data_IF_066567656733
#
_entry.id   IF_066567656733
#
_cell.length_a   1.000
_cell.length_b   1.000
_cell.length_c   1.000
_cell.angle_alpha   90.00
_cell.angle_beta   90.00
_cell.angle_gamma   90.00
#
_symmetry.space_group_name_H-M   'P 1'
#
loop_
_entity.id
_entity.type
_entity.pdbx_description
1 polymer ?
#
# COMPACT_ATOMS: atom_id res chain seq x y z
N UNK A 1 -52.00 -16.97 -25.41
CA UNK A 1 -50.47 -18.05 -24.71
C UNK A 1 -49.52 -17.12 -24.58
N UNK A 2 -48.70 -17.49 -23.87
CA UNK A 2 -47.54 -16.83 -23.50
C UNK A 2 -47.03 -16.23 -24.29
N UNK A 3 -46.07 -14.84 -23.93
CA UNK A 3 -45.46 -14.17 -22.09
C UNK A 3 -44.24 -13.33 -22.73
N UNK A 4 -44.39 -12.44 -22.10
CA UNK A 4 -43.46 -11.02 -22.33
C UNK A 4 -42.10 -11.41 -21.54
N UNK A 5 -41.02 -11.68 -22.73
CA UNK A 5 -39.89 -11.88 -21.94
C UNK A 5 -38.96 -10.39 -22.04
N UNK A 6 -38.74 -9.99 -20.42
CA UNK A 6 -37.70 -8.94 -20.47
C UNK A 6 -36.25 -9.20 -20.36
N UNK A 7 -36.00 -8.72 -21.94
CA UNK A 7 -34.66 -8.98 -21.63
C UNK A 7 -33.83 -8.02 -20.87
N UNK A 8 -33.42 -8.79 -19.63
CA UNK A 8 -32.55 -8.57 -18.75
C UNK A 8 -30.82 -9.17 -19.32
N UNK A 9 -30.53 -8.27 -19.63
CA UNK A 9 -28.91 -8.78 -19.60
C UNK A 9 -28.27 -7.79 -19.44
N UNK A 10 -28.04 -7.17 -18.29
CA UNK A 10 -26.69 -7.49 -17.34
C UNK A 10 -25.57 -6.89 -17.88
N UNK A 11 -25.31 -5.16 -18.40
CA UNK A 11 -24.09 -4.62 -17.98
C UNK A 11 -23.06 -5.63 -17.18
N UNK A 12 -21.90 -5.34 -17.93
CA UNK A 12 -20.39 -5.39 -16.75
C UNK A 12 -20.08 -6.84 -16.17
N UNK A 13 -19.92 -8.34 -17.07
CA UNK A 13 -18.70 -9.18 -16.04
C UNK A 13 -17.75 -9.39 -16.68
N UNK A 14 -16.79 -8.50 -15.80
CA UNK A 14 -15.26 -8.10 -15.86
C UNK A 14 -15.03 -9.98 -15.79
N UNK A 15 -15.45 -11.14 -15.74
CA UNK A 15 -14.97 -12.11 -16.19
C UNK A 15 -14.28 -12.88 -17.19
N UNK A 16 -14.87 -12.22 -18.67
CA UNK A 16 -15.00 -12.36 -19.57
C UNK A 16 -13.41 -12.17 -20.49
N UNK A 17 -12.27 -11.91 -19.72
CA UNK A 17 -11.14 -11.10 -20.07
C UNK A 17 -9.68 -11.92 -20.33
N UNK A 18 -10.10 -12.57 -18.92
CA UNK A 18 -8.84 -13.62 -18.67
C UNK A 18 -9.35 -14.92 -19.43
N UNK A 19 -10.31 -15.20 -19.42
CA UNK A 19 -10.18 -17.04 -20.26
C UNK A 19 -9.61 -17.18 -21.22
N UNK A 20 -10.25 -16.08 -22.24
CA UNK A 20 -9.87 -16.19 -24.08
C UNK A 20 -9.04 -15.97 -24.31
N UNK A 21 -7.85 -15.40 -23.65
CA UNK A 21 -6.63 -15.06 -23.78
C UNK A 21 -5.99 -15.13 -23.74
N UNK A 22 -6.35 -16.28 -22.10
CA UNK A 22 -5.19 -17.46 -21.22
C UNK A 22 -5.43 -18.84 -22.41
N UNK A 23 -6.61 -19.05 -23.00
CA UNK A 23 -6.80 -20.25 -23.50
C UNK A 23 -5.97 -20.30 -25.24
N UNK A 24 -5.62 -19.30 -25.23
CA UNK A 24 -4.97 -18.91 -26.44
C UNK A 24 -3.48 -18.85 -26.44
N UNK A 25 -3.10 -18.83 -25.19
CA UNK A 25 -1.54 -19.63 -24.93
C UNK A 25 -1.26 -20.88 -24.45
N UNK A 26 -0.82 -21.63 -24.67
CA UNK A 26 -0.33 -22.90 -23.87
C UNK A 26 0.27 -22.99 -22.73
N UNK A 27 0.20 -22.26 -21.55
CA UNK A 27 0.20 -22.00 -20.51
C UNK A 27 0.71 -23.34 -20.06
N UNK A 28 1.88 -24.00 -20.06
CA UNK A 28 2.70 -25.12 -19.45
C UNK A 28 2.42 -25.33 -18.12
N UNK A 29 2.41 -23.92 -17.22
CA UNK A 29 2.88 -24.55 -15.69
C UNK A 29 2.98 -22.57 -15.44
N UNK A 30 2.34 -22.55 -14.32
CA UNK A 30 1.93 -21.42 -13.62
C UNK A 30 2.96 -21.47 -12.28
N UNK A 31 3.20 -20.49 -12.02
CA UNK A 31 4.13 -20.42 -10.97
C UNK A 31 3.80 -19.42 -9.69
N UNK A 32 3.32 -19.70 -8.69
CA UNK A 32 2.94 -19.08 -7.52
C UNK A 32 3.55 -18.56 -6.97
N UNK A 33 3.48 -17.42 -5.95
CA UNK A 33 4.52 -17.37 -4.65
C UNK A 33 3.50 -17.65 -3.76
N UNK A 34 4.66 -18.39 -2.97
CA UNK A 34 4.37 -19.07 -1.94
C UNK A 34 4.51 -18.62 -0.07
N UNK A 35 5.21 -17.27 -0.27
CA UNK A 35 5.92 -16.41 0.98
C UNK A 35 5.96 -14.72 0.88
N UNK A 36 5.79 -13.88 1.74
CA UNK A 36 6.08 -12.62 1.58
C UNK A 36 7.03 -12.35 2.78
N UNK A 37 8.17 -12.24 2.23
CA UNK A 37 9.50 -12.13 2.89
C UNK A 37 9.94 -10.51 3.19
N UNK A 38 8.87 -9.86 3.41
CA UNK A 38 9.07 -8.29 3.42
C UNK A 38 8.53 -7.59 4.32
N UNK A 39 7.29 -8.26 4.61
CA UNK A 39 6.13 -7.38 5.60
C UNK A 39 6.06 -8.46 7.02
N UNK A 40 5.87 -7.93 8.39
CA UNK A 40 5.73 -8.93 9.16
C UNK A 40 3.75 -9.37 9.30
N UNK A 41 3.64 -10.37 9.64
CA UNK A 41 2.00 -11.14 9.71
C UNK A 41 1.11 -9.67 9.91
N UNK A 42 1.61 -9.02 10.88
CA UNK A 42 0.62 -7.94 11.59
C UNK A 42 0.12 -6.84 9.60
N UNK A 43 1.24 -6.51 9.49
CA UNK A 43 1.17 -5.94 8.32
C UNK A 43 0.54 -6.49 6.87
N UNK A 44 0.87 -7.84 6.91
CA UNK A 44 0.37 -8.52 5.72
C UNK A 44 -1.28 -8.44 5.85
N UNK A 45 -1.58 -8.97 7.49
CA UNK A 45 -2.85 -8.98 7.34
C UNK A 45 -3.81 -7.63 7.32
N UNK A 46 -3.58 -6.82 7.50
CA UNK A 46 -4.02 -5.49 7.46
C UNK A 46 -4.04 -5.20 6.01
N UNK A 47 -3.02 -5.33 5.46
CA UNK A 47 -3.10 -5.29 3.73
C UNK A 47 -4.34 -6.33 3.40
N UNK A 48 -4.52 -7.81 3.44
CA UNK A 48 -5.41 -8.43 3.02
C UNK A 48 -6.44 -8.12 3.42
N UNK A 49 -7.13 -7.38 4.74
CA UNK A 49 -8.06 -6.79 5.37
C UNK A 49 -8.58 -5.30 4.26
N UNK A 50 -7.69 -4.91 4.00
CA UNK A 50 -7.53 -3.27 2.99
C UNK A 50 -8.05 -4.04 1.73
N UNK A 51 -7.73 -4.75 1.27
CA UNK A 51 -8.04 -5.60 -0.11
C UNK A 51 -9.49 -5.99 0.10
N UNK A 52 -10.36 -6.36 0.76
CA UNK A 52 -11.54 -7.04 1.10
C UNK A 52 -12.34 -5.82 1.20
N UNK A 53 -11.77 -4.76 1.02
CA UNK A 53 -12.95 -3.57 1.25
C UNK A 53 -13.84 -3.46 -0.06
N UNK A 54 -14.80 -2.75 0.34
CA UNK A 54 -15.48 -2.35 -1.23
C UNK A 54 -15.43 -1.29 -1.87
N UNK A 55 -13.94 -0.57 -1.59
CA UNK A 55 -13.21 0.66 -1.97
C UNK A 55 -11.98 -0.01 -2.92
N UNK A 56 -11.65 -1.15 -2.84
CA UNK A 56 -10.19 -2.19 -3.97
C UNK A 56 -10.78 -2.38 -4.57
N UNK A 57 -10.42 -2.32 -5.72
CA UNK A 57 -11.25 -2.74 -7.06
C UNK A 57 -9.87 -3.59 -7.67
N UNK A 58 -8.91 -3.89 -7.15
CA UNK A 58 -7.39 -4.80 -7.42
C UNK A 58 -7.98 -6.33 -7.13
N UNK A 59 -7.50 -6.87 -7.86
CA UNK A 59 -7.50 -8.80 -6.91
C UNK A 59 -6.29 -8.63 -6.02
N UNK A 60 -6.28 -8.74 -4.84
CA UNK A 60 -5.48 -9.13 -3.43
C UNK A 60 -4.63 -10.34 -4.10
N UNK A 61 -3.45 -9.66 -4.85
CA UNK A 61 -2.10 -10.30 -4.71
C UNK A 61 -1.20 -10.30 -3.61
N UNK A 62 -1.81 -10.74 -2.35
CA UNK A 62 -0.83 -10.71 -0.98
C UNK A 62 -0.94 -12.22 -0.45
N UNK A 63 0.19 -12.75 -0.60
CA UNK A 63 0.76 -13.90 0.31
C UNK A 63 1.00 -13.63 1.70
N UNK A 64 -0.01 -13.91 2.73
CA UNK A 64 0.56 -14.50 4.27
C UNK A 64 1.95 -15.06 4.53
N UNK A 65 2.51 -14.53 5.45
CA UNK A 65 3.87 -14.91 5.71
C UNK A 65 3.41 -16.65 6.71
N UNK A 66 4.64 -17.30 6.36
CA UNK A 66 3.53 -18.81 6.75
C UNK A 66 4.02 -19.44 7.93
N UNK A 67 5.50 -18.70 8.33
CA UNK A 67 5.81 -18.52 9.80
C UNK A 67 7.80 -18.68 9.70
N UNK A 68 8.16 -17.75 10.91
CA UNK A 68 8.09 -16.60 11.08
C UNK A 68 9.58 -15.87 11.17
N UNK A 69 9.80 -14.47 11.16
CA UNK A 69 10.97 -13.98 11.93
C UNK A 69 10.80 -12.53 12.95
N UNK A 70 9.78 -11.54 12.95
CA UNK A 70 9.67 -11.08 13.57
C UNK A 70 7.95 -10.53 13.85
N UNK A 71 7.19 -10.74 15.38
CA UNK A 71 6.18 -10.15 15.25
C UNK A 71 6.27 -8.92 15.34
N UNK A 72 5.87 -8.07 14.33
CA UNK A 72 5.87 -7.08 14.30
C UNK A 72 4.89 -6.06 15.84
N UNK A 73 5.36 -4.89 15.82
CA UNK A 73 4.13 -3.74 16.89
C UNK A 73 2.92 -4.51 15.92
N UNK A 74 1.94 -4.14 16.68
CA UNK A 74 0.57 -3.98 15.87
C UNK A 74 0.29 -2.75 15.38
N UNK A 75 -0.12 -2.42 14.00
CA UNK A 75 -0.07 -1.54 13.38
C UNK A 75 -1.10 -0.25 14.12
N UNK A 76 -0.83 0.65 14.43
CA UNK A 76 -1.35 1.62 15.43
C UNK A 76 -2.23 2.98 14.22
N UNK A 77 -3.39 3.20 14.91
CA UNK A 77 -4.38 3.88 14.06
C UNK A 77 -4.24 5.61 15.19
N UNK A 78 -3.83 6.37 14.78
CA UNK A 78 -4.14 7.79 15.72
C UNK A 78 -5.00 8.64 14.99
N UNK A 79 -5.97 9.21 15.92
CA UNK A 79 -6.73 9.97 15.77
C UNK A 79 -6.15 11.57 16.10
N UNK A 80 -6.12 12.61 15.49
CA UNK A 80 -5.87 13.92 16.22
C UNK A 80 -6.94 14.47 15.92
N UNK A 81 -6.96 16.14 17.10
CA UNK A 81 -8.23 16.89 16.78
C UNK A 81 -7.67 17.86 16.11
N UNK A 82 -7.09 17.72 15.00
CA UNK A 82 -6.58 18.82 14.17
C UNK A 82 -4.97 17.87 12.66
N UNK A 83 -5.27 18.37 11.71
CA UNK A 83 -4.11 18.74 11.13
C UNK A 83 -2.58 18.67 11.39
N UNK A 84 -2.79 19.86 12.18
CA UNK A 84 -1.33 20.80 12.88
C UNK A 84 -0.82 19.87 13.87
N UNK A 85 -2.03 19.16 14.44
CA UNK A 85 -1.46 17.97 15.91
C UNK A 85 -0.69 16.91 14.86
N UNK A 86 -1.78 16.16 13.92
CA UNK A 86 -1.14 15.09 13.10
C UNK A 86 0.61 15.23 12.59
N UNK A 87 0.86 16.58 12.01
CA UNK A 87 1.82 16.85 11.33
C UNK A 87 2.92 16.70 12.66
N UNK A 88 2.86 17.67 13.75
CA UNK A 88 3.66 17.32 14.91
C UNK A 88 3.79 15.94 15.53
N UNK A 89 2.82 15.39 15.79
CA UNK A 89 3.01 14.01 16.11
C UNK A 89 3.70 13.22 14.96
N UNK A 90 3.65 13.25 13.68
CA UNK A 90 4.20 12.30 12.58
C UNK A 90 5.64 12.83 12.57
N UNK A 91 5.71 13.80 12.26
CA UNK A 91 7.22 15.01 12.21
C UNK A 91 7.85 13.99 13.52
N UNK A 92 7.65 14.57 14.45
CA UNK A 92 7.85 13.87 16.26
C UNK A 92 8.49 12.38 16.02
N UNK A 93 7.06 11.34 15.56
CA UNK A 93 7.94 9.93 15.37
C UNK A 93 9.16 9.93 14.42
N UNK A 94 8.81 10.28 13.39
CA UNK A 94 9.66 10.03 11.97
C UNK A 94 10.98 10.39 12.52
N UNK A 95 11.64 11.72 12.96
CA UNK A 95 12.65 12.14 13.65
C UNK A 95 13.38 11.16 14.72
N UNK A 96 12.54 10.98 15.66
CA UNK A 96 12.55 10.08 17.08
C UNK A 96 13.28 8.47 16.34
N UNK A 97 12.45 8.02 15.46
CA UNK A 97 12.54 6.46 14.94
C UNK A 97 13.81 6.52 13.95
N UNK A 98 14.25 7.86 12.98
CA UNK A 98 15.09 7.88 12.15
C UNK A 98 16.47 8.19 12.69
N UNK A 99 16.78 7.88 13.99
CA UNK A 99 17.75 8.47 14.71
C UNK A 99 18.87 6.93 14.50
N UNK A 100 17.59 5.82 14.29
CA UNK A 100 18.17 3.77 14.28
C UNK A 100 18.15 3.47 13.16
N UNK A 101 16.83 4.07 12.71
CA UNK A 101 16.35 3.09 11.52
C UNK A 101 15.84 3.99 10.38
N UNK A 102 15.73 2.88 9.02
CA UNK A 102 15.17 4.00 8.06
C UNK A 102 13.70 4.81 7.86
N UNK A 103 13.24 5.42 8.02
CA UNK A 103 11.93 6.14 8.08
C UNK A 103 10.88 6.21 6.82
N UNK A 104 9.78 5.68 6.32
CA UNK A 104 9.19 6.68 5.27
C UNK A 104 8.02 7.02 6.01
N UNK A 105 7.83 8.80 5.81
CA UNK A 105 6.51 9.15 5.44
C UNK A 105 5.76 9.31 4.52
N UNK A 106 4.57 8.41 4.23
CA UNK A 106 3.90 8.41 3.13
C UNK A 106 2.61 9.40 3.13
N UNK A 107 1.92 9.89 1.91
CA UNK A 107 1.23 10.98 2.41
C UNK A 107 0.37 10.89 0.21
N UNK A 108 -1.00 11.29 0.93
CA UNK A 108 -1.61 11.10 -0.37
C UNK A 108 -1.37 12.30 -1.28
N UNK A 109 -1.02 13.23 -0.77
CA UNK A 109 -1.24 14.61 -1.93
C UNK A 109 -0.15 15.45 -1.67
N UNK A 110 -0.25 16.30 -2.42
CA UNK A 110 1.30 17.29 -2.41
C UNK A 110 1.27 18.26 -0.95
N UNK A 111 -0.25 18.78 -1.31
CA UNK A 111 -0.71 20.01 -0.02
C UNK A 111 0.04 19.30 1.59
N UNK A 112 -0.22 18.33 1.90
CA UNK A 112 0.13 17.35 2.80
C UNK A 112 1.80 17.98 2.78
N UNK A 113 2.40 16.97 1.39
CA UNK A 113 3.91 17.27 1.60
C UNK A 113 4.47 18.33 1.98
N UNK A 114 3.45 19.56 1.27
CA UNK A 114 4.28 21.39 1.55
C UNK A 114 4.26 21.44 3.02
N UNK A 115 2.92 20.77 3.79
CA UNK A 115 2.67 20.65 4.97
C UNK A 115 3.69 20.69 5.82
N UNK A 116 4.26 19.45 5.70
CA UNK A 116 5.55 18.98 6.56
C UNK A 116 6.86 18.98 6.45
N UNK A 117 7.01 19.05 5.37
CA UNK A 117 8.39 19.62 4.65
C UNK A 117 9.14 20.71 5.11
N UNK A 118 8.31 21.60 6.21
CA UNK A 118 8.64 22.93 6.44
C UNK A 118 9.80 22.29 8.24
N UNK A 119 8.68 21.46 8.78
CA UNK A 119 8.91 20.32 10.01
C UNK A 119 9.94 19.49 9.97
N UNK A 120 10.12 18.87 8.58
CA UNK A 120 11.41 17.56 8.60
C UNK A 120 12.52 18.44 8.86
N UNK A 121 13.75 17.53 9.14
CA UNK A 121 15.18 17.92 9.00
C UNK A 121 15.29 17.73 7.58
N UNK A 122 16.59 19.05 7.32
CA UNK A 122 16.93 19.23 5.80
C UNK A 122 17.69 18.16 5.22
N UNK A 123 18.06 17.17 5.94
CA UNK A 123 18.85 15.97 5.28
C UNK A 123 18.16 14.90 5.28
N UNK A 124 16.68 15.06 5.32
CA UNK A 124 15.55 14.18 4.79
C UNK A 124 15.40 14.54 2.97
N UNK A 125 14.71 13.00 3.13
CA UNK A 125 14.93 12.66 1.54
C UNK A 125 13.52 12.72 0.89
N UNK A 126 13.93 13.35 -0.43
CA UNK A 126 12.14 13.20 -1.36
C UNK A 126 12.54 11.68 -1.60
N UNK A 127 11.53 10.94 -1.44
CA UNK A 127 11.44 9.84 -2.82
C UNK A 127 10.70 10.12 -3.75
N UNK A 128 11.26 10.42 -4.86
CA UNK A 128 10.22 10.47 -6.11
C UNK A 128 11.26 9.47 -7.38
N UNK A 129 11.08 9.31 -8.32
CA UNK A 129 11.06 8.69 -9.49
C UNK A 129 12.59 9.48 -9.82
N UNK A 130 13.05 10.11 -9.89
CA UNK A 130 14.53 11.09 -10.52
C UNK A 130 15.27 10.37 -9.09
N UNK A 131 15.06 10.06 -8.64
CA UNK A 131 15.58 9.80 -7.09
C UNK A 131 16.85 8.69 -7.80
N UNK A 132 18.11 9.28 -8.63
CA UNK A 132 19.44 8.61 -8.68
C UNK A 132 20.22 7.89 -7.66
N UNK A 133 20.23 7.84 -6.39
CA UNK A 133 20.95 7.42 -5.70
C UNK A 133 20.20 6.90 -3.87
N UNK A 134 19.79 5.60 -3.94
CA UNK A 134 19.86 5.43 -2.08
C UNK A 134 20.56 5.55 -1.33
N UNK A 135 19.78 6.53 -0.41
CA UNK A 135 20.86 6.53 0.96
C UNK A 135 20.81 5.54 2.16
N UNK A 136 21.77 4.48 2.03
CA UNK A 136 21.78 3.18 3.30
C UNK A 136 22.01 4.18 4.53
N UNK A 137 20.93 3.91 5.20
CA UNK A 137 21.23 3.96 6.89
C UNK A 137 20.24 4.79 7.70
N UNK A 138 20.34 5.01 8.64
CA UNK A 138 18.96 5.71 9.37
C UNK A 138 18.53 6.82 8.74
N UNK A 139 17.88 7.14 8.75
CA UNK A 139 17.17 8.72 8.30
C UNK A 139 15.34 8.66 7.77
N UNK A 140 14.77 9.88 7.69
CA UNK A 140 13.55 9.84 7.47
C UNK A 140 13.45 10.20 6.26
N UNK A 141 12.69 9.61 4.99
CA UNK A 141 12.30 9.98 3.89
C UNK A 141 10.87 10.47 3.69
N UNK A 142 10.34 10.80 2.67
CA UNK A 142 9.03 11.24 2.33
C UNK A 142 8.59 11.31 1.09
N UNK A 143 7.54 10.59 0.72
CA UNK A 143 6.83 10.37 -0.55
C UNK A 143 5.36 10.66 -0.65
N UNK A 144 5.33 11.62 -1.97
CA UNK A 144 3.86 11.84 -2.23
C UNK A 144 3.36 11.40 -3.97
N UNK A 145 2.69 10.59 -3.51
CA UNK A 145 1.93 10.04 -4.89
C UNK A 145 1.47 11.05 -5.93
N UNK A 146 2.24 10.60 -7.23
CA UNK A 146 1.72 12.19 -8.36
C UNK A 146 0.74 11.90 -8.78
#
# INVERSE_FOLDING_TARGET
MAGATLRERRCCSADLWTSDFLARLDIKKVWEFKENYRNTQQIAKLGLEIANMPYFRGLPDIVEPVAPKADGPLPTLVECSSIDQEIKLVVKLAIDAASVQTVAILLRDRQDENKIIRDLPRNSIRLDRNLTTWRSGPGASHLCNE
#
